data_IF_361765512799
#
_entry.id   IF_361765512799
#
_cell.length_a   1.000
_cell.length_b   1.000
_cell.length_c   1.000
_cell.angle_alpha   90.00
_cell.angle_beta   90.00
_cell.angle_gamma   90.00
#
_symmetry.space_group_name_H-M   'P 1'
#
loop_
_entity.id
_entity.type
_entity.pdbx_description
1 polymer ?
#
# COMPACT_ATOMS: atom_id res chain seq x y z
N UNK A 1 20.59 28.78 -39.03
CA UNK A 1 19.13 27.22 -39.30
C UNK A 1 17.92 27.36 -38.79
N UNK A 2 17.06 27.74 -38.98
CA UNK A 2 16.14 27.89 -38.48
C UNK A 2 15.11 26.16 -37.98
N UNK A 3 14.60 26.29 -36.73
CA UNK A 3 14.06 25.16 -36.52
C UNK A 3 12.92 24.66 -36.50
N UNK A 4 12.55 23.92 -37.89
CA UNK A 4 11.28 24.29 -38.04
C UNK A 4 10.18 23.40 -37.31
N UNK A 5 9.26 24.59 -36.63
CA UNK A 5 7.80 24.07 -36.04
C UNK A 5 7.35 23.20 -36.39
N UNK A 6 6.94 22.12 -35.56
CA UNK A 6 6.64 20.99 -35.48
C UNK A 6 4.74 21.23 -35.79
N UNK A 7 4.07 20.60 -36.86
CA UNK A 7 2.83 20.92 -36.82
C UNK A 7 2.25 20.19 -36.01
N UNK A 8 0.95 21.58 -35.32
CA UNK A 8 0.02 21.33 -34.16
C UNK A 8 -0.59 20.47 -34.24
N UNK A 9 -0.86 19.32 -35.17
CA UNK A 9 -1.74 18.15 -34.79
C UNK A 9 -0.63 17.15 -34.47
N UNK A 10 0.27 17.32 -35.09
CA UNK A 10 2.17 15.98 -34.11
C UNK A 10 2.06 16.65 -32.73
N UNK A 11 1.98 17.89 -32.46
CA UNK A 11 2.20 18.28 -30.63
C UNK A 11 1.19 18.07 -29.83
N UNK A 12 -0.22 18.25 -30.74
CA UNK A 12 -1.53 17.62 -29.74
C UNK A 12 -1.49 16.17 -29.63
N UNK A 13 -0.65 15.29 -30.98
CA UNK A 13 -0.75 13.91 -30.55
C UNK A 13 0.05 13.67 -29.43
N UNK A 14 1.44 13.87 -29.46
CA UNK A 14 2.89 14.05 -28.61
C UNK A 14 2.14 14.22 -27.03
N UNK A 15 1.79 15.31 -27.07
CA UNK A 15 0.50 15.52 -25.43
C UNK A 15 -0.07 14.46 -25.01
N UNK A 16 -1.07 14.15 -25.71
CA UNK A 16 -1.61 12.64 -25.68
C UNK A 16 -1.07 11.42 -25.31
N UNK A 17 -0.12 11.39 -26.23
CA UNK A 17 0.92 10.11 -25.66
C UNK A 17 1.34 10.38 -24.47
N UNK A 18 1.94 11.44 -24.17
CA UNK A 18 3.04 11.71 -22.73
C UNK A 18 1.76 11.68 -21.77
N UNK A 19 0.81 12.38 -21.59
CA UNK A 19 0.07 11.91 -20.44
C UNK A 19 -0.41 10.36 -20.66
N UNK A 20 -1.01 9.67 -21.64
CA UNK A 20 -1.23 8.36 -21.42
C UNK A 20 0.09 7.54 -20.70
N UNK A 21 1.38 7.89 -21.23
CA UNK A 21 2.26 7.06 -20.80
C UNK A 21 2.07 7.74 -18.88
N UNK A 22 2.54 8.61 -19.13
CA UNK A 22 2.11 8.98 -17.41
C UNK A 22 1.41 8.61 -16.45
N UNK A 23 0.27 8.22 -16.64
CA UNK A 23 -0.73 7.58 -16.72
C UNK A 23 -0.78 6.10 -16.05
N UNK A 24 0.09 5.44 -17.20
CA UNK A 24 0.29 4.22 -16.91
C UNK A 24 1.89 4.11 -16.13
N UNK A 25 2.46 4.92 -15.93
CA UNK A 25 3.67 4.79 -14.91
C UNK A 25 3.16 5.24 -13.91
N UNK A 26 2.10 5.86 -13.37
CA UNK A 26 1.48 6.32 -12.11
C UNK A 26 0.58 4.71 -11.84
N UNK A 27 -0.06 4.38 -12.59
CA UNK A 27 -0.39 2.68 -12.41
C UNK A 27 0.88 2.09 -11.74
N UNK A 28 1.57 1.97 -12.70
CA UNK A 28 2.87 0.97 -12.09
C UNK A 28 3.32 1.16 -10.68
N UNK A 29 3.30 2.67 -10.38
CA UNK A 29 4.20 2.83 -9.35
C UNK A 29 3.05 2.79 -8.14
N UNK A 30 1.92 3.23 -8.22
CA UNK A 30 0.79 2.85 -7.21
C UNK A 30 0.96 1.02 -6.85
N UNK A 31 0.88 0.22 -8.42
CA UNK A 31 0.95 -1.13 -7.98
C UNK A 31 2.13 -1.36 -6.88
N UNK A 32 3.27 -1.03 -7.44
CA UNK A 32 4.61 -1.58 -6.60
C UNK A 32 4.75 -0.83 -5.09
N UNK A 33 4.12 0.86 -4.81
CA UNK A 33 3.69 1.46 -3.68
C UNK A 33 2.50 0.30 -2.80
N UNK A 34 1.55 -0.24 -2.96
CA UNK A 34 1.04 -1.11 -2.69
C UNK A 34 1.83 -2.78 -2.13
N UNK A 35 2.04 -2.91 -3.09
CA UNK A 35 3.14 -3.93 -2.85
C UNK A 35 4.30 -3.92 -1.52
N UNK A 36 4.78 -2.84 -1.86
CA UNK A 36 6.31 -1.74 -0.37
C UNK A 36 5.46 -1.96 0.85
N UNK A 37 4.07 -1.52 0.79
CA UNK A 37 3.33 -1.58 1.80
C UNK A 37 3.72 -2.94 2.51
N UNK A 38 3.31 -4.36 1.49
CA UNK A 38 3.34 -5.55 2.58
C UNK A 38 4.71 -6.23 2.77
N UNK A 39 5.68 -5.64 1.52
CA UNK A 39 6.59 -6.58 1.96
C UNK A 39 7.51 -5.63 3.15
N UNK A 40 7.01 -4.23 3.53
CA UNK A 40 8.08 -3.52 4.51
C UNK A 40 7.32 -3.99 5.78
N UNK A 41 5.85 -4.11 5.76
CA UNK A 41 5.79 -4.41 7.19
C UNK A 41 5.92 -5.97 7.31
N UNK A 42 6.12 -7.12 6.26
CA UNK A 42 6.12 -8.23 6.23
C UNK A 42 7.82 -8.30 7.25
N UNK A 43 8.73 -8.12 6.21
CA UNK A 43 10.04 -8.04 6.33
C UNK A 43 10.50 -7.37 7.80
N UNK A 44 9.46 -6.28 8.39
CA UNK A 44 10.07 -5.18 9.70
C UNK A 44 11.61 -4.37 9.08
N UNK A 45 10.76 -4.17 7.44
CA UNK A 45 11.76 -2.85 6.71
C UNK A 45 11.29 -1.68 7.21
N UNK A 46 11.46 -0.86 8.15
CA UNK A 46 10.67 -0.07 8.20
C UNK A 46 10.99 1.75 7.50
N UNK A 47 12.02 1.66 6.85
CA UNK A 47 12.38 2.58 5.62
C UNK A 47 11.69 2.70 4.73
N UNK A 48 11.51 1.06 3.93
CA UNK A 48 10.80 1.21 2.86
C UNK A 48 8.99 1.43 3.20
N UNK A 49 8.55 0.95 4.49
CA UNK A 49 7.14 1.39 4.54
C UNK A 49 7.18 1.99 5.04
N UNK A 50 7.84 3.30 5.58
CA UNK A 50 7.35 4.47 5.96
C UNK A 50 7.77 5.70 4.87
N UNK A 51 8.44 5.05 3.76
CA UNK A 51 8.68 5.35 2.85
C UNK A 51 7.48 5.90 1.40
N UNK A 52 6.79 4.83 1.78
CA UNK A 52 5.23 5.25 1.51
C UNK A 52 4.29 5.64 1.53
N UNK A 53 4.34 6.51 2.68
CA UNK A 53 3.47 7.18 3.41
C UNK A 53 3.51 8.91 3.05
N UNK A 54 2.41 9.62 2.70
CA UNK A 54 2.70 11.27 3.28
C UNK A 54 2.91 11.15 4.37
N UNK A 55 3.41 12.13 4.41
CA UNK A 55 4.11 13.25 5.86
C UNK A 55 2.91 13.46 6.95
N UNK A 56 1.76 13.91 6.21
CA UNK A 56 0.84 13.90 7.21
C UNK A 56 -0.37 12.94 6.96
N UNK A 57 0.28 11.69 6.62
CA UNK A 57 -0.67 10.26 5.99
C UNK A 57 -1.86 10.27 7.42
N UNK A 58 -2.64 9.64 6.63
CA UNK A 58 -4.20 9.14 8.09
C UNK A 58 -4.20 7.63 7.81
N UNK A 59 -3.46 6.40 8.86
CA UNK A 59 -3.98 5.66 8.62
C UNK A 59 -5.25 4.73 9.48
N UNK A 60 -6.64 4.63 9.00
CA UNK A 60 -7.43 3.88 10.16
C UNK A 60 -7.51 2.70 9.69
N UNK A 61 -7.16 1.79 11.00
CA UNK A 61 -7.20 0.95 10.60
C UNK A 61 -8.35 0.24 11.79
N UNK A 62 -8.83 1.15 12.19
CA UNK A 62 -10.30 0.40 12.87
C UNK A 62 -10.37 -0.25 14.07
N UNK A 63 -11.56 -0.79 14.95
CA UNK A 63 -11.64 -0.90 16.33
C UNK A 63 -10.66 -2.49 15.82
N UNK A 64 -10.43 -3.13 16.73
CA UNK A 64 -9.71 -2.69 18.24
C UNK A 64 -8.28 -1.58 17.87
N UNK A 65 -7.69 -1.54 16.72
CA UNK A 65 -6.71 -0.82 16.51
C UNK A 65 -6.54 0.79 16.57
N UNK A 66 -7.42 0.96 15.77
CA UNK A 66 -7.66 2.71 15.80
C UNK A 66 -7.33 3.33 14.71
N UNK A 67 -6.77 4.78 14.92
CA UNK A 67 -6.44 5.86 13.65
C UNK A 67 -5.04 6.26 14.12
N UNK A 68 -4.34 6.36 13.26
CA UNK A 68 -2.93 7.02 13.28
C UNK A 68 -2.83 7.84 12.10
N UNK A 69 -2.23 9.33 13.01
CA UNK A 69 -1.70 10.60 11.83
C UNK A 69 -0.28 10.56 11.82
N UNK A 70 -0.17 10.99 10.38
CA UNK A 70 1.28 11.45 10.21
C UNK A 70 2.38 10.29 10.50
N UNK A 71 4.10 10.55 10.25
CA UNK A 71 5.11 9.10 10.46
C UNK A 71 4.92 9.25 11.82
N UNK A 72 4.76 10.08 12.71
CA UNK A 72 5.10 9.24 14.25
C UNK A 72 3.85 9.07 14.82
N UNK A 73 2.59 9.21 13.84
CA UNK A 73 1.47 8.32 14.18
C UNK A 73 1.21 6.38 13.61
N UNK A 74 1.35 6.78 12.54
CA UNK A 74 2.12 5.23 11.86
C UNK A 74 3.02 4.93 12.44
N UNK A 75 4.49 5.57 13.03
CA UNK A 75 5.68 4.68 13.88
C UNK A 75 4.76 4.18 15.00
N UNK A 76 4.27 5.06 15.65
CA UNK A 76 3.48 4.28 16.79
C UNK A 76 2.50 3.04 16.85
N UNK A 77 1.39 2.81 15.61
CA UNK A 77 1.08 1.98 15.32
C UNK A 77 1.69 0.56 14.81
N UNK A 78 2.57 0.46 14.35
CA UNK A 78 3.68 -0.74 14.24
C UNK A 78 4.35 -1.15 14.91
N UNK A 79 5.23 0.06 15.98
CA UNK A 79 5.97 -0.19 17.06
C UNK A 79 5.81 -0.63 17.96
N UNK A 80 4.40 0.00 18.43
CA UNK A 80 3.51 -0.09 20.11
C UNK A 80 2.33 -0.73 20.26
N UNK A 81 1.53 -1.19 18.80
CA UNK A 81 0.68 -1.93 18.50
C UNK A 81 0.79 -3.10 17.51
N UNK A 82 1.01 -3.21 16.69
CA UNK A 82 1.05 -4.15 16.19
C UNK A 82 2.43 -5.00 16.21
N UNK A 83 3.68 -4.92 15.71
CA UNK A 83 4.61 -5.88 16.08
C UNK A 83 4.59 -6.32 17.43
N UNK A 84 3.99 -5.86 18.43
CA UNK A 84 4.39 -6.46 19.44
C UNK A 84 3.53 -7.94 19.69
N UNK A 85 2.26 -7.56 19.08
CA UNK A 85 1.26 -9.08 19.21
C UNK A 85 1.91 -10.27 17.85
N UNK A 86 2.87 -9.87 16.75
CA UNK A 86 3.19 -10.59 15.77
C UNK A 86 4.66 -10.59 16.15
N UNK A 87 4.66 -12.16 15.60
CA UNK A 87 6.08 -13.07 15.47
C UNK A 87 6.87 -12.86 13.98
N UNK A 88 5.58 -12.88 12.90
CA UNK A 88 5.59 -12.90 11.16
C UNK A 88 4.08 -12.57 11.36
N UNK A 89 3.92 -12.00 9.43
CA UNK A 89 3.45 -11.78 8.65
C UNK A 89 3.05 -12.02 7.31
N UNK A 90 2.61 -12.34 6.43
CA UNK A 90 2.45 -12.58 5.27
C UNK A 90 1.13 -12.11 4.61
N UNK A 91 1.28 -11.02 4.15
CA UNK A 91 -0.26 -9.85 3.05
C UNK A 91 -0.05 -10.40 1.46
N UNK A 92 -1.23 -10.70 1.20
CA UNK A 92 -1.32 -11.28 -0.30
C UNK A 92 -2.68 -9.81 -0.72
N UNK A 93 -2.34 -8.93 -1.10
CA UNK A 93 -3.15 -7.89 -1.75
C UNK A 93 -3.73 -8.43 -3.20
N UNK A 94 -4.86 -8.39 -3.66
CA UNK A 94 -5.67 -8.58 -4.79
C UNK A 94 -6.54 -7.38 -5.38
N UNK A 95 -6.62 -7.53 -6.93
CA UNK A 95 -8.13 -7.22 -6.80
C UNK A 95 -7.78 -5.72 -6.76
N UNK A 96 -6.41 -4.86 -7.01
CA UNK A 96 -6.11 -3.21 -6.93
C UNK A 96 -6.72 -3.15 -8.14
N UNK A 97 -7.69 -2.21 -7.66
CA UNK A 97 -8.25 -1.03 -8.92
C UNK A 97 -8.02 0.50 -8.76
N UNK A 98 -8.02 1.32 -9.29
CA UNK A 98 -7.30 2.37 -9.61
C UNK A 98 -8.00 3.37 -10.40
N UNK A 99 -8.55 4.82 -9.39
CA UNK A 99 -9.68 5.77 -10.13
C UNK A 99 -8.57 7.01 -10.07
N UNK A 100 -8.06 7.76 -11.22
CA UNK A 100 -7.50 9.08 -11.29
C UNK A 100 -8.55 10.21 -11.21
N UNK A 101 -8.06 10.92 -10.27
CA UNK A 101 -9.33 12.28 -10.18
C UNK A 101 -8.41 13.50 -10.27
N UNK A 102 -7.37 13.54 -10.80
CA UNK A 102 -6.76 14.55 -11.35
C UNK A 102 -5.09 13.61 -12.07
N UNK A 103 -4.14 14.64 -12.72
CA UNK A 103 -2.78 14.18 -12.53
C UNK A 103 -1.97 13.46 -11.21
N UNK A 104 -2.56 13.96 -10.38
CA UNK A 104 -1.71 13.96 -9.36
C UNK A 104 -2.26 13.38 -7.95
N UNK A 105 -3.82 12.95 -8.34
CA UNK A 105 -4.36 12.46 -7.40
C UNK A 105 -5.24 10.80 -7.32
N UNK A 106 -4.94 10.13 -7.17
CA UNK A 106 -5.75 8.86 -7.09
C UNK A 106 -6.78 7.76 -6.15
N UNK A 107 -7.70 7.14 -6.05
CA UNK A 107 -8.33 6.58 -5.16
C UNK A 107 -8.20 5.07 -5.46
N UNK A 108 -7.91 4.47 -4.32
CA UNK A 108 -7.66 2.79 -4.75
C UNK A 108 -8.48 1.95 -3.94
N UNK A 109 -8.89 0.98 -4.07
CA UNK A 109 -9.34 -0.01 -3.70
C UNK A 109 -8.77 -1.64 -3.48
N UNK A 110 -7.96 -1.97 -2.57
CA UNK A 110 -7.73 -3.59 -3.03
C UNK A 110 -8.16 -4.10 -1.87
N UNK A 111 -8.72 -5.88 -2.09
CA UNK A 111 -8.21 -6.42 -1.19
C UNK A 111 -7.15 -7.33 -0.50
N UNK A 112 -7.16 -7.16 0.91
CA UNK A 112 -5.64 -7.95 1.75
C UNK A 112 -6.63 -9.07 2.41
N UNK A 113 -5.28 -10.65 2.26
CA UNK A 113 -5.50 -11.55 3.29
C UNK A 113 -3.89 -11.51 3.36
N UNK A 114 -4.00 -11.87 4.86
CA UNK A 114 -2.69 -11.80 5.88
C UNK A 114 -3.13 -13.39 6.65
N UNK A 115 -1.99 -13.67 6.78
CA UNK A 115 -1.59 -15.08 7.10
C UNK A 115 -0.72 -14.63 8.83
N UNK A 116 -0.80 -14.67 9.38
CA UNK A 116 0.34 -14.40 10.62
C UNK A 116 0.10 -15.71 11.97
N UNK A 117 1.62 -15.25 12.58
CA UNK A 117 1.25 -16.09 13.78
C UNK A 117 1.97 -15.11 14.90
N UNK A 118 1.15 -15.00 16.06
CA UNK A 118 1.31 -13.87 17.38
C UNK A 118 2.62 -14.65 17.81
N UNK A 119 3.25 -13.91 18.36
CA UNK A 119 4.32 -14.30 19.42
C UNK A 119 4.14 -15.63 20.44
N UNK A 120 2.84 -15.82 20.90
CA UNK A 120 2.39 -16.72 21.56
C UNK A 120 2.22 -17.84 20.30
N UNK A 121 2.52 -18.41 18.86
CA UNK A 121 2.39 -19.21 17.99
C UNK A 121 0.98 -19.60 17.69
N UNK A 122 -0.13 -18.69 17.86
CA UNK A 122 -1.44 -18.57 17.57
C UNK A 122 -1.41 -17.97 16.12
N UNK A 123 -2.14 -18.82 14.77
CA UNK A 123 -2.12 -18.91 13.70
C UNK A 123 -3.09 -17.93 13.67
N UNK A 124 -3.32 -16.82 12.89
CA UNK A 124 -4.35 -16.06 12.67
C UNK A 124 -4.69 -15.87 11.26
N UNK A 125 -6.07 -15.63 10.72
CA UNK A 125 -5.98 -15.43 9.41
C UNK A 125 -7.27 -14.56 9.45
N UNK A 126 -6.63 -13.23 8.60
CA UNK A 126 -7.38 -12.18 8.52
C UNK A 126 -7.43 -11.65 7.10
N UNK A 127 -8.62 -10.95 7.02
CA UNK A 127 -9.16 -10.90 5.52
C UNK A 127 -9.41 -9.34 5.76
N UNK A 128 -9.22 -8.32 4.82
CA UNK A 128 -10.14 -7.22 4.78
C UNK A 128 -10.13 -6.57 3.49
N UNK A 129 -10.26 -5.35 3.27
CA UNK A 129 -10.82 -4.81 2.15
C UNK A 129 -9.36 -3.20 2.46
N UNK A 130 -8.97 -2.83 1.59
CA UNK A 130 -7.94 -1.67 1.73
C UNK A 130 -8.85 -0.04 0.95
N UNK A 131 -9.16 1.11 1.43
CA UNK A 131 -9.32 1.76 0.56
C UNK A 131 -8.53 3.06 0.66
N UNK A 132 -7.80 3.43 -0.12
CA UNK A 132 -6.68 4.19 -0.43
C UNK A 132 -6.69 5.86 -0.80
N UNK A 133 -6.71 6.50 -0.73
CA UNK A 133 -6.10 7.93 -1.24
C UNK A 133 -4.37 8.31 -1.30
N UNK A 134 -4.52 8.33 -2.72
CA UNK A 134 -2.67 8.61 -2.81
C UNK A 134 -2.60 9.95 -3.85
N UNK A 135 -1.53 10.95 -3.15
CA UNK A 135 -1.39 11.59 -3.65
C UNK A 135 0.46 11.88 -4.17
N UNK A 136 0.39 12.70 -5.38
CA UNK A 136 1.77 12.73 -6.08
C UNK A 136 2.38 13.80 -6.03
N UNK A 137 3.48 13.89 -5.54
CA UNK A 137 4.22 15.23 -5.22
C UNK A 137 5.55 15.25 -5.73
N UNK A 138 5.92 15.94 -6.65
CA UNK A 138 7.78 16.19 -6.92
C UNK A 138 7.51 13.91 -7.81
N UNK A 139 6.81 13.89 -8.78
CA UNK A 139 6.27 12.75 -9.32
C UNK A 139 6.69 11.27 -8.66
N UNK A 140 6.49 11.32 -7.04
CA UNK A 140 7.09 10.56 -6.16
C UNK A 140 4.95 10.60 -6.00
N UNK A 141 4.90 9.21 -5.85
CA UNK A 141 3.02 8.56 -5.38
C UNK A 141 3.32 8.34 -3.87
N UNK A 142 2.50 8.61 -2.74
CA UNK A 142 2.09 8.74 -1.41
C UNK A 142 0.94 8.01 -0.99
N UNK A 143 0.55 7.48 0.08
CA UNK A 143 -0.13 7.22 0.67
C UNK A 143 -0.46 7.85 1.25
N UNK A 144 -1.97 8.80 1.33
CA UNK A 144 -2.25 10.19 2.04
C UNK A 144 -3.77 9.57 2.38
N UNK A 145 -4.17 8.77 2.79
CA UNK A 145 -5.11 7.85 3.18
C UNK A 145 -4.76 6.50 3.40
N UNK A 146 -5.20 5.37 3.97
CA UNK A 146 -5.22 4.36 3.92
C UNK A 146 -6.32 4.08 5.40
N UNK A 147 -7.83 3.80 4.86
CA UNK A 147 -8.83 2.92 5.71
C UNK A 147 -8.83 1.84 5.66
N UNK A 148 -9.11 0.60 6.83
CA UNK A 148 -9.11 -0.52 6.82
C UNK A 148 -10.32 -1.35 7.12
N UNK A 149 -10.89 -2.07 6.13
CA UNK A 149 -12.40 -2.73 6.55
C UNK A 149 -11.81 -4.38 7.15
N UNK A 150 -12.25 -4.74 8.08
CA UNK A 150 -12.09 -5.84 8.23
C UNK A 150 -13.23 -6.55 8.19
N UNK A 151 -12.97 -7.79 7.10
CA UNK A 151 -14.15 -8.65 7.13
C UNK A 151 -14.05 -9.64 7.76
N UNK A 152 -13.02 -10.15 8.30
CA UNK A 152 -12.92 -11.35 9.24
C UNK A 152 -11.43 -11.30 9.86
N UNK A 153 -10.98 -11.89 11.50
CA UNK A 153 -10.32 -11.91 11.91
C UNK A 153 -10.16 -13.09 12.92
N UNK A 154 -9.82 -14.46 12.51
CA UNK A 154 -9.58 -15.74 13.37
C UNK A 154 -8.40 -16.40 13.37
N UNK A 155 -8.60 -17.10 14.50
CA UNK A 155 -7.41 -18.02 14.89
C UNK A 155 -8.24 -19.26 14.47
N UNK A 156 -7.07 -19.96 14.11
CA UNK A 156 -6.72 -21.45 13.06
C UNK A 156 -6.30 -22.42 14.00
N UNK A 157 -7.11 -23.03 14.76
CA UNK A 157 -6.87 -23.89 15.84
C UNK A 157 -6.14 -25.17 15.46
N UNK A 158 -5.20 -25.87 15.75
CA UNK A 158 -3.66 -26.52 15.81
C UNK A 158 -2.87 -26.35 14.13
N UNK A 159 -3.14 -25.25 13.60
CA UNK A 159 -1.81 -24.71 12.66
C UNK A 159 -1.01 -23.85 13.36
N UNK A 160 0.13 -24.64 12.22
CA UNK A 160 1.09 -23.65 12.61
C UNK A 160 2.17 -23.45 11.29
N UNK A 161 2.91 -22.53 11.60
CA UNK A 161 3.82 -22.04 10.44
C UNK A 161 5.07 -22.30 10.81
N UNK A 162 5.18 -22.94 10.15
CA UNK A 162 6.87 -23.78 10.23
C UNK A 162 6.93 -23.93 8.77
N UNK A 163 8.51 -23.67 8.48
CA UNK A 163 8.95 -24.17 7.19
C UNK A 163 8.96 -25.38 6.83
N UNK A 164 9.15 -25.82 5.77
CA UNK A 164 9.05 -26.88 5.51
C UNK A 164 10.44 -27.86 5.67
N UNK A 165 10.45 -28.94 6.57
CA UNK A 165 11.62 -29.60 6.80
C UNK A 165 12.45 -29.99 5.45
N UNK A 166 13.51 -29.47 5.24
CA UNK A 166 14.19 -29.70 4.51
C UNK A 166 14.88 -31.20 4.23
N UNK A 167 14.05 -32.00 3.29
CA UNK A 167 14.22 -33.55 3.44
C UNK A 167 15.40 -34.15 2.21
#
# INVERSE_FOLDING_TARGET
MGAREMPNDVQATIASLMQRIDELESRANLRDLVSDYCIGFDTHDWDRFISIWHRDAIWEIGPPFGSFEGHEGIRKAVFEVLYPVWRETHHLTTNLRLTFTDPNRAHGTCNVDCMGATKDNVVQMISATYTDDFERSEKVWKIAKRSVVIHYFNSIPGAQMTPPSSS
#
